data_IF_007843448720
#
_entry.id   IF_007843448720
#
_cell.length_a   1.000
_cell.length_b   1.000
_cell.length_c   1.000
_cell.angle_alpha   90.00
_cell.angle_beta   90.00
_cell.angle_gamma   90.00
#
_symmetry.space_group_name_H-M   'P 1'
#
loop_
_entity.id
_entity.type
_entity.pdbx_description
1 polymer ?
#
# COMPACT_ATOMS: atom_id res chain seq x y z
N UNK A 1 -1.37 18.05 24.62
CA UNK A 1 -0.65 16.84 24.19
C UNK A 1 -0.69 15.55 24.11
N UNK A 2 -0.77 15.32 25.49
CA UNK A 2 -0.27 13.42 25.24
C UNK A 2 -1.87 12.61 24.64
N UNK A 3 -2.82 13.98 24.51
CA UNK A 3 -4.75 13.07 24.90
C UNK A 3 -4.41 13.36 23.39
N UNK A 4 -4.03 14.24 22.69
CA UNK A 4 -4.10 14.65 20.83
C UNK A 4 -3.20 13.96 20.41
N UNK A 5 -2.08 13.41 20.60
CA UNK A 5 -0.97 11.64 20.37
C UNK A 5 -1.30 10.75 20.52
N UNK A 6 -1.94 10.08 21.49
CA UNK A 6 -2.83 9.24 21.68
C UNK A 6 -4.16 9.19 20.56
N UNK A 7 -5.04 10.36 20.65
CA UNK A 7 -5.90 10.33 19.65
C UNK A 7 -5.39 10.45 18.13
N UNK A 8 -4.27 10.54 17.67
CA UNK A 8 -3.82 10.61 16.35
C UNK A 8 -3.05 9.25 16.38
N UNK A 9 -2.92 8.42 16.95
CA UNK A 9 -1.62 7.35 16.51
C UNK A 9 -2.82 6.52 17.07
N UNK A 10 -4.34 6.55 17.45
CA UNK A 10 -5.47 5.62 17.34
C UNK A 10 -6.27 5.58 15.78
N UNK A 11 -6.70 7.15 15.40
CA UNK A 11 -7.06 7.47 14.66
C UNK A 11 -6.40 7.03 13.47
N UNK A 12 -4.99 6.75 13.15
CA UNK A 12 -3.84 6.97 12.01
C UNK A 12 -3.78 4.84 12.05
N UNK A 13 -3.66 4.13 13.39
CA UNK A 13 -3.92 2.68 13.10
C UNK A 13 -5.39 1.91 12.10
N UNK A 14 -6.55 2.79 12.74
CA UNK A 14 -7.56 2.21 12.74
C UNK A 14 -7.67 2.61 10.97
N UNK A 15 -6.91 3.77 10.81
CA UNK A 15 -6.98 4.36 8.87
C UNK A 15 -6.07 3.46 8.00
N UNK A 16 -4.97 3.03 9.16
CA UNK A 16 -4.22 2.06 8.07
C UNK A 16 -4.62 0.28 8.09
N UNK A 17 -5.51 0.11 9.08
CA UNK A 17 -6.13 -1.03 8.69
C UNK A 17 -7.63 -0.75 7.83
N UNK A 18 -8.05 0.04 7.89
CA UNK A 18 -9.31 0.32 6.75
C UNK A 18 -8.56 0.12 5.17
N UNK A 19 -7.74 1.23 5.46
CA UNK A 19 -6.65 0.61 3.72
C UNK A 19 -6.16 -0.06 3.49
N UNK A 20 -5.15 -1.15 4.30
CA UNK A 20 -5.07 -2.35 4.04
C UNK A 20 -6.35 -3.33 3.46
N UNK A 21 -7.27 -3.53 4.41
CA UNK A 21 -8.71 -4.00 4.11
C UNK A 21 -9.00 -3.84 2.72
N UNK A 22 -9.33 -2.75 2.68
CA UNK A 22 -9.68 -2.18 1.25
C UNK A 22 -8.71 -2.59 0.70
N UNK A 23 -8.03 -1.88 0.18
CA UNK A 23 -6.43 -3.01 -0.82
C UNK A 23 -6.65 -4.33 -1.10
N UNK A 24 -7.02 -4.82 0.21
CA UNK A 24 -7.45 -6.47 0.10
C UNK A 24 -8.15 -6.64 -0.96
N UNK A 25 -9.56 -6.02 -0.91
CA UNK A 25 -10.70 -6.50 -1.46
C UNK A 25 -10.72 -6.03 -2.93
N UNK A 26 -9.48 -4.82 -3.08
CA UNK A 26 -9.84 -4.23 -4.23
C UNK A 26 -8.59 -4.63 -4.99
N UNK A 27 -7.97 -5.41 -4.77
CA UNK A 27 -6.77 -6.43 -5.37
C UNK A 27 -6.35 -6.64 -6.71
N UNK A 28 -5.68 -6.03 -7.46
CA UNK A 28 -5.44 -6.34 -8.90
C UNK A 28 -5.76 -8.06 -9.05
N UNK A 29 -4.85 -9.11 -8.43
CA UNK A 29 -5.30 -10.29 -8.06
C UNK A 29 -6.63 -10.82 -7.77
N UNK A 30 -7.59 -10.79 -7.36
CA UNK A 30 -9.22 -10.73 -7.14
C UNK A 30 -10.02 -10.18 -8.48
N UNK A 31 -9.26 -9.04 -9.08
CA UNK A 31 -9.74 -8.30 -10.11
C UNK A 31 -9.48 -8.48 -11.29
N UNK A 32 -8.41 -7.97 -12.07
CA UNK A 32 -8.41 -8.20 -13.34
C UNK A 32 -7.68 -9.67 -13.71
N UNK A 33 -6.69 -10.24 -12.60
CA UNK A 33 -6.20 -11.27 -13.02
C UNK A 33 -6.97 -12.37 -12.41
N UNK A 34 -8.71 -12.06 -12.04
CA UNK A 34 -9.72 -13.55 -12.01
C UNK A 34 -10.19 -13.88 -12.91
N UNK A 35 -9.96 -15.14 -13.43
CA UNK A 35 -10.28 -15.92 -14.47
C UNK A 35 -12.15 -15.67 -14.19
N UNK A 36 -12.75 -15.96 -13.10
CA UNK A 36 -13.93 -15.58 -12.76
C UNK A 36 -14.92 -13.73 -12.81
N UNK A 37 -13.75 -13.42 -12.63
CA UNK A 37 -14.52 -11.92 -12.99
C UNK A 37 -14.33 -11.73 -14.28
N UNK A 38 -13.75 -11.84 -14.87
CA UNK A 38 -13.80 -12.48 -16.95
C UNK A 38 -15.00 -12.97 -17.37
N UNK A 39 -15.38 -13.91 -16.76
CA UNK A 39 -16.15 -15.20 -16.86
C UNK A 39 -17.83 -14.33 -16.65
N UNK A 40 -17.59 -13.29 -15.57
CA UNK A 40 -18.90 -13.20 -14.89
C UNK A 40 -19.50 -11.77 -16.01
N UNK A 41 -18.09 -11.19 -16.05
CA UNK A 41 -18.70 -9.57 -16.80
C UNK A 41 -18.57 -9.73 -18.66
N UNK A 42 -18.17 -11.32 -18.83
CA UNK A 42 -17.66 -11.43 -20.50
C UNK A 42 -19.73 -11.94 -20.43
N UNK A 43 -19.69 -12.63 -19.46
CA UNK A 43 -21.03 -13.82 -19.37
C UNK A 43 -22.70 -12.94 -19.58
N UNK A 44 -22.12 -11.36 -18.63
CA UNK A 44 -23.58 -10.63 -18.74
C UNK A 44 -23.10 -9.52 -19.86
N UNK A 45 -22.40 -9.72 -20.54
CA UNK A 45 -22.36 -8.83 -21.72
C UNK A 45 -23.16 -9.37 -22.87
N UNK A 46 -22.69 -10.73 -22.59
CA UNK A 46 -23.50 -11.86 -24.21
C UNK A 46 -24.95 -11.83 -23.18
N UNK A 47 -25.45 -11.99 -22.51
CA UNK A 47 -26.70 -12.34 -21.74
C UNK A 47 -27.64 -10.98 -22.04
N UNK A 48 -26.71 -9.89 -21.87
CA UNK A 48 -27.57 -8.57 -21.99
C UNK A 48 -27.63 -8.16 -23.43
N UNK A 49 -26.87 -9.04 -24.15
CA UNK A 49 -27.46 -8.72 -25.75
C UNK A 49 -28.07 -10.09 -26.40
N UNK A 50 -27.83 -11.23 -25.46
CA UNK A 50 -28.91 -12.09 -26.08
C UNK A 50 -30.77 -12.77 -25.82
N UNK A 51 -30.82 -11.22 -24.87
CA UNK A 51 -31.58 -11.10 -24.61
C UNK A 51 -33.24 -10.77 -25.16
N UNK A 52 -32.93 -10.22 -26.78
CA UNK A 52 -33.11 -10.62 -28.28
C UNK A 52 -32.80 -11.31 -29.45
N UNK A 53 -32.00 -12.17 -28.97
CA UNK A 53 -31.43 -13.56 -30.12
C UNK A 53 -32.44 -14.93 -29.92
N UNK A 54 -33.30 -15.05 -30.10
CA UNK A 54 -34.02 -16.50 -30.23
C UNK A 54 -33.04 -17.04 -31.64
N UNK A 55 -32.08 -17.18 -31.87
CA UNK A 55 -30.66 -17.85 -32.25
C UNK A 55 -31.33 -19.04 -32.67
N UNK A 56 -31.70 -19.78 -34.02
CA UNK A 56 -31.61 -20.51 -34.49
C UNK A 56 -30.31 -21.24 -34.37
N UNK A 57 -30.21 -22.37 -35.15
CA UNK A 57 -29.27 -23.55 -34.93
C UNK A 57 -28.44 -23.30 -36.13
N UNK A 58 -29.44 -22.57 -36.92
CA UNK A 58 -28.31 -22.20 -38.36
C UNK A 58 -27.24 -20.91 -37.71
N UNK A 59 -27.86 -20.01 -37.44
CA UNK A 59 -27.07 -18.78 -37.03
C UNK A 59 -26.16 -19.27 -35.75
N UNK A 60 -26.37 -20.04 -35.24
CA UNK A 60 -25.37 -20.08 -33.93
C UNK A 60 -24.07 -21.18 -34.63
N UNK A 61 -24.16 -21.40 -36.24
CA UNK A 61 -23.38 -22.51 -36.71
C UNK A 61 -22.55 -21.22 -37.86
N UNK A 62 -23.37 -20.23 -38.01
CA UNK A 62 -22.58 -19.25 -38.64
C UNK A 62 -21.85 -18.34 -37.68
N UNK A 63 -22.65 -18.08 -36.27
CA UNK A 63 -21.36 -17.28 -35.50
C UNK A 63 -20.08 -17.97 -34.78
N UNK A 64 -20.19 -19.30 -34.81
CA UNK A 64 -19.56 -20.45 -34.47
C UNK A 64 -18.23 -20.05 -35.66
N UNK A 65 -18.61 -20.14 -36.79
CA UNK A 65 -17.72 -20.06 -38.57
C UNK A 65 -16.86 -18.95 -38.11
N UNK A 66 -17.64 -18.22 -38.06
CA UNK A 66 -17.10 -16.57 -38.12
C UNK A 66 -16.18 -16.24 -36.90
N UNK A 67 -16.60 -16.50 -35.98
CA UNK A 67 -15.63 -16.23 -34.26
C UNK A 67 -14.22 -17.45 -34.37
N UNK A 68 -14.34 -18.62 -35.27
CA UNK A 68 -13.53 -19.08 -35.68
C UNK A 68 -12.67 -18.76 -36.71
N UNK A 69 -12.84 -18.05 -37.50
CA UNK A 69 -12.18 -17.17 -38.74
C UNK A 69 -11.07 -16.14 -38.14
N UNK A 70 -12.89 -15.54 -37.34
CA UNK A 70 -11.38 -14.10 -36.41
C UNK A 70 -10.22 -14.45 -35.45
N UNK A 71 -10.50 -15.86 -35.23
CA UNK A 71 -9.65 -16.17 -33.64
C UNK A 71 -8.50 -16.85 -34.70
N UNK A 72 -8.84 -17.98 -35.33
CA UNK A 72 -7.64 -18.26 -37.32
C UNK A 72 -6.61 -17.07 -37.79
N UNK A 73 -7.64 -15.44 -37.99
CA UNK A 73 -6.97 -14.30 -38.70
C UNK A 73 -6.14 -13.95 -37.18
N UNK A 74 -6.43 -13.75 -36.54
CA UNK A 74 -5.68 -13.35 -35.12
C UNK A 74 -4.44 -13.87 -34.88
N UNK A 75 -4.23 -15.66 -34.72
CA UNK A 75 -3.22 -16.26 -34.54
C UNK A 75 -2.18 -16.06 -35.97
N UNK A 76 -2.75 -15.87 -37.25
CA UNK A 76 -2.15 -16.21 -38.39
C UNK A 76 -1.06 -15.06 -38.39
N UNK A 77 -2.04 -13.70 -37.77
CA UNK A 77 -1.67 -12.15 -38.21
C UNK A 77 -0.27 -12.06 -36.99
N UNK A 78 -0.68 -13.12 -35.60
CA UNK A 78 0.87 -12.91 -34.27
C UNK A 78 1.42 -13.80 -35.32
N UNK A 79 1.30 -14.88 -35.86
CA UNK A 79 2.59 -15.84 -36.65
C UNK A 79 3.25 -15.10 -37.75
N UNK A 80 2.49 -14.11 -38.18
CA UNK A 80 3.17 -13.91 -39.43
C UNK A 80 3.92 -12.36 -39.05
N UNK A 81 3.31 -11.51 -37.73
CA UNK A 81 4.30 -10.56 -37.03
C UNK A 81 5.72 -11.12 -36.86
N UNK A 82 5.52 -12.44 -36.20
CA UNK A 82 6.69 -12.89 -35.42
C UNK A 82 7.80 -13.68 -36.28
N UNK A 83 7.37 -13.79 -37.56
CA UNK A 83 8.04 -14.48 -38.61
C UNK A 83 8.55 -12.96 -39.48
N UNK A 84 8.46 -12.27 -39.57
CA UNK A 84 9.22 -10.71 -40.19
C UNK A 84 10.27 -10.93 -39.63
N UNK A 85 11.38 -10.69 -40.43
CA UNK A 85 12.64 -10.28 -40.01
C UNK A 85 12.61 -8.88 -39.32
N UNK A 86 13.29 -9.16 -37.76
CA UNK A 86 13.72 -8.12 -36.63
C UNK A 86 14.74 -8.03 -36.68
N UNK A 87 14.94 -6.77 -37.04
CA UNK A 87 16.16 -5.65 -37.05
C UNK A 87 16.97 -5.56 -35.51
N UNK A 88 15.95 -5.80 -34.31
CA UNK A 88 16.74 -5.32 -33.43
C UNK A 88 17.09 -6.83 -32.67
N UNK A 89 18.10 -6.72 -31.43
CA UNK A 89 18.76 -7.78 -30.98
C UNK A 89 17.63 -8.65 -29.91
N UNK A 90 16.87 -8.01 -29.54
CA UNK A 90 15.79 -8.05 -28.58
C UNK A 90 14.73 -8.99 -29.35
N UNK A 91 14.74 -8.23 -30.63
CA UNK A 91 13.31 -9.24 -31.71
C UNK A 91 13.83 -10.66 -32.01
N UNK A 92 15.26 -10.96 -32.26
CA UNK A 92 15.70 -12.00 -32.76
C UNK A 92 15.73 -12.88 -31.17
N UNK A 93 16.03 -12.66 -30.35
CA UNK A 93 16.08 -13.74 -29.06
C UNK A 93 14.42 -13.88 -28.30
N UNK A 94 13.61 -13.05 -29.09
CA UNK A 94 12.23 -14.08 -28.97
C UNK A 94 11.53 -14.45 -29.89
N UNK A 95 12.04 -14.61 -31.32
CA UNK A 95 11.64 -15.45 -32.37
C UNK A 95 13.00 -16.90 -31.95
N UNK A 96 13.99 -16.88 -31.34
CA UNK A 96 14.77 -17.88 -30.92
C UNK A 96 14.29 -19.08 -29.85
N UNK A 97 13.46 -18.19 -29.04
CA UNK A 97 12.70 -18.79 -28.17
C UNK A 97 11.38 -19.04 -28.11
N UNK A 98 10.69 -18.46 -29.04
CA UNK A 98 9.70 -19.14 -29.71
C UNK A 98 9.41 -20.29 -30.51
N UNK A 99 10.47 -20.77 -31.42
CA UNK A 99 10.88 -21.48 -32.26
C UNK A 99 11.37 -22.77 -31.43
N UNK A 100 12.36 -22.95 -30.01
CA UNK A 100 12.99 -23.34 -29.52
C UNK A 100 11.53 -24.05 -28.62
N UNK A 101 10.97 -23.74 -28.29
CA UNK A 101 9.66 -24.27 -27.44
C UNK A 101 8.70 -24.26 -27.51
N UNK A 102 8.11 -23.87 -28.93
CA UNK A 102 6.78 -24.26 -29.51
C UNK A 102 6.77 -25.01 -30.72
N UNK A 103 6.50 -26.39 -30.85
CA UNK A 103 6.60 -27.29 -31.94
C UNK A 103 5.01 -27.20 -32.71
N UNK A 104 4.87 -26.23 -33.85
CA UNK A 104 3.83 -26.19 -34.20
C UNK A 104 2.64 -27.28 -34.84
N UNK A 105 3.47 -28.43 -35.31
CA UNK A 105 2.60 -29.36 -35.37
C UNK A 105 2.55 -30.27 -34.41
N UNK A 106 2.31 -30.19 -33.41
CA UNK A 106 2.07 -30.82 -32.26
C UNK A 106 0.96 -29.95 -31.25
N UNK A 107 0.76 -28.95 -31.44
CA UNK A 107 -0.29 -28.10 -30.87
C UNK A 107 -1.30 -28.63 -31.90
N UNK A 108 -1.16 -28.39 -33.16
CA UNK A 108 -2.36 -28.49 -33.98
C UNK A 108 -2.86 -29.88 -33.74
N UNK A 109 -2.31 -30.95 -33.56
CA UNK A 109 -3.04 -32.41 -33.54
C UNK A 109 -3.88 -32.95 -31.72
N UNK A 110 -2.97 -31.57 -31.01
CA UNK A 110 -4.48 -31.75 -29.91
C UNK A 110 -5.28 -31.19 -29.46
N UNK A 111 -5.89 -30.38 -30.94
CA UNK A 111 -6.96 -29.54 -31.25
C UNK A 111 -8.03 -30.10 -30.47
N UNK A 112 -8.10 -31.45 -31.51
CA UNK A 112 -9.45 -32.25 -32.09
C UNK A 112 -9.73 -32.77 -30.54
N UNK A 113 -8.98 -33.27 -30.04
CA UNK A 113 -9.02 -34.36 -28.31
C UNK A 113 -9.28 -33.08 -27.43
N UNK A 114 -9.16 -31.80 -27.32
CA UNK A 114 -9.15 -30.98 -26.16
C UNK A 114 -10.91 -30.10 -26.68
N UNK A 115 -11.08 -30.56 -28.00
CA UNK A 115 -12.39 -30.07 -28.28
C UNK A 115 -13.48 -31.08 -27.99
N UNK A 116 -13.50 -32.48 -28.36
CA UNK A 116 -14.03 -33.06 -27.78
C UNK A 116 -14.06 -33.77 -26.86
N UNK A 117 -13.20 -33.30 -25.98
CA UNK A 117 -13.14 -33.81 -24.14
C UNK A 117 -13.98 -32.69 -24.03
N UNK A 118 -14.07 -31.39 -24.34
CA UNK A 118 -14.89 -30.13 -23.72
C UNK A 118 -16.18 -30.56 -23.98
N UNK A 119 -17.10 -31.07 -25.20
CA UNK A 119 -18.23 -31.02 -25.98
C UNK A 119 -18.76 -32.45 -25.12
N UNK A 120 -17.72 -33.12 -25.21
CA UNK A 120 -17.73 -34.71 -24.24
C UNK A 120 -18.18 -34.82 -22.83
N UNK A 121 -17.45 -33.39 -22.40
CA UNK A 121 -17.58 -32.92 -20.61
C UNK A 121 -19.11 -32.17 -20.49
N UNK A 122 -19.43 -31.65 -21.54
CA UNK A 122 -21.00 -30.52 -21.60
C UNK A 122 -21.75 -31.36 -21.58
N UNK A 123 -21.32 -32.63 -22.75
CA UNK A 123 -23.04 -33.37 -22.69
C UNK A 123 -23.38 -34.65 -21.78
N UNK A 124 -22.32 -34.79 -20.95
CA UNK A 124 -22.02 -35.64 -20.17
C UNK A 124 -23.54 -36.01 -18.85
N UNK A 125 -24.12 -37.14 -18.82
CA UNK A 125 -25.39 -37.00 -18.26
C UNK A 125 -24.68 -36.60 -17.20
N UNK A 126 -23.95 -36.50 -16.14
CA UNK A 126 -23.35 -36.31 -15.16
C UNK A 126 -23.22 -34.55 -15.30
N UNK A 127 -23.23 -33.33 -16.10
CA UNK A 127 -23.84 -32.51 -15.95
C UNK A 127 -25.35 -32.09 -15.78
N UNK A 128 -26.18 -32.95 -16.32
CA UNK A 128 -27.40 -32.83 -16.61
C UNK A 128 -27.76 -33.05 -15.34
N UNK A 129 -27.52 -34.50 -14.69
CA UNK A 129 -27.85 -34.70 -13.40
C UNK A 129 -27.10 -33.67 -11.99
N UNK A 130 -25.67 -32.99 -12.15
CA UNK A 130 -25.43 -32.10 -11.26
C UNK A 130 -26.82 -30.68 -11.31
N UNK A 131 -27.14 -30.38 -12.60
CA UNK A 131 -28.27 -29.23 -12.33
C UNK A 131 -29.65 -29.29 -11.83
N UNK A 132 -30.07 -31.03 -11.56
CA UNK A 132 -30.61 -31.71 -10.87
C UNK A 132 -30.54 -31.57 -9.17
N UNK A 133 -29.36 -31.97 -8.95
CA UNK A 133 -28.59 -32.95 -7.75
C UNK A 133 -28.33 -31.47 -6.73
N UNK A 134 -28.94 -30.34 -7.16
CA UNK A 134 -28.55 -28.89 -5.93
C UNK A 134 -29.75 -28.81 -4.83
N UNK A 135 -30.92 -30.41 -5.17
CA UNK A 135 -32.06 -30.30 -4.47
C UNK A 135 -31.76 -31.70 -3.01
N UNK A 136 -30.54 -32.22 -2.91
CA UNK A 136 -30.21 -33.25 -1.96
C UNK A 136 -28.95 -33.38 -1.87
N UNK A 137 -28.16 -33.46 -0.36
CA UNK A 137 -26.94 -33.31 0.36
C UNK A 137 -25.78 -34.60 0.04
N UNK A 138 -24.72 -34.07 0.72
CA UNK A 138 -23.51 -34.50 0.86
C UNK A 138 -22.09 -35.07 -0.48
N UNK A 139 -21.69 -33.62 -0.28
CA UNK A 139 -19.99 -33.57 -0.74
C UNK A 139 -19.40 -34.43 0.74
N UNK A 140 -18.92 -35.18 0.64
CA UNK A 140 -17.56 -35.48 0.89
C UNK A 140 -16.57 -36.66 0.24
N UNK A 141 -15.40 -36.26 -0.07
CA UNK A 141 -14.23 -36.71 -0.16
C UNK A 141 -13.72 -36.55 -2.04
N UNK A 142 -14.05 -35.85 -2.40
CA UNK A 142 -13.58 -35.71 -4.24
C UNK A 142 -12.61 -34.29 -4.66
N UNK A 143 -12.74 -33.09 -3.79
CA UNK A 143 -13.10 -32.30 -4.27
C UNK A 143 -11.60 -31.40 -3.70
N UNK A 144 -10.00 -32.03 -3.56
CA UNK A 144 -9.50 -31.52 -3.04
C UNK A 144 -7.74 -30.90 -3.98
N UNK A 145 -7.56 -31.11 -5.21
CA UNK A 145 -6.65 -30.74 -5.47
C UNK A 145 -6.56 -30.36 -6.69
N UNK A 146 -7.41 -29.68 -7.56
CA UNK A 146 -6.76 -28.76 -8.68
C UNK A 146 -8.04 -27.58 -9.00
N UNK A 147 -8.58 -27.43 -8.39
CA UNK A 147 -9.45 -25.60 -9.21
C UNK A 147 -9.23 -24.28 -8.33
N UNK A 148 -9.34 -23.72 -8.59
CA UNK A 148 -8.42 -21.82 -8.54
C UNK A 148 -8.41 -22.11 -7.43
N UNK A 149 -6.89 -21.23 -6.79
CA UNK A 149 -6.96 -20.52 -5.30
C UNK A 149 -7.19 -19.25 -5.54
N UNK A 150 -7.22 -18.71 -6.39
CA UNK A 150 -8.30 -16.92 -6.55
C UNK A 150 -9.28 -17.38 -6.26
N UNK A 151 -10.54 -18.33 -6.48
CA UNK A 151 -11.88 -18.19 -5.71
C UNK A 151 -11.90 -18.50 -4.19
N UNK A 152 -10.91 -19.71 -4.25
CA UNK A 152 -11.08 -19.66 -2.30
C UNK A 152 -10.51 -19.09 -1.73
N UNK A 153 -9.66 -17.71 -2.29
CA UNK A 153 -8.24 -17.27 -1.31
C UNK A 153 -9.43 -15.57 -1.63
N UNK A 154 -10.44 -15.31 -2.87
CA UNK A 154 -11.23 -14.37 -2.94
C UNK A 154 -12.89 -14.54 -2.13
N UNK A 155 -12.95 -15.58 -2.26
CA UNK A 155 -14.12 -15.35 -1.28
C UNK A 155 -13.70 -15.63 0.23
N UNK A 156 -12.74 -16.48 0.71
CA UNK A 156 -11.79 -16.03 2.17
C UNK A 156 -12.03 -14.43 2.48
N UNK A 157 -11.79 -14.14 1.75
CA UNK A 157 -11.05 -12.52 1.80
C UNK A 157 -12.32 -11.67 2.04
N UNK A 158 -13.57 -12.16 0.95
CA UNK A 158 -15.03 -11.58 1.03
C UNK A 158 -15.75 -12.09 1.98
N UNK A 159 -15.05 -13.30 2.63
CA UNK A 159 -16.11 -13.58 4.46
C UNK A 159 -15.53 -13.14 5.19
N UNK A 160 -14.40 -12.38 5.83
CA UNK A 160 -13.28 -12.49 6.44
C UNK A 160 -14.05 -11.15 6.43
N UNK A 161 -14.34 -10.15 5.74
CA UNK A 161 -14.80 -8.54 5.30
C UNK A 161 -16.05 -8.10 5.56
N UNK A 162 -16.77 -9.42 5.10
CA UNK A 162 -18.71 -9.60 5.49
C UNK A 162 -18.60 -9.56 6.88
N UNK A 163 -17.55 -10.42 7.61
CA UNK A 163 -17.83 -10.52 9.49
C UNK A 163 -17.38 -9.63 9.86
N UNK A 164 -16.31 -8.90 9.64
CA UNK A 164 -15.39 -7.86 10.21
C UNK A 164 -16.11 -6.59 9.86
N UNK A 165 -16.41 -6.49 9.01
CA UNK A 165 -17.57 -4.79 8.75
C UNK A 165 -18.85 -4.90 8.63
N UNK A 166 -19.72 -5.96 8.84
CA UNK A 166 -21.03 -6.08 8.34
C UNK A 166 -21.52 -5.84 7.46
N UNK A 167 -21.11 -6.41 6.16
CA UNK A 167 -21.56 -5.93 4.83
C UNK A 167 -22.04 -7.02 3.96
N UNK A 168 -22.68 -7.38 3.17
CA UNK A 168 -23.28 -8.60 2.28
C UNK A 168 -22.84 -8.36 0.89
N UNK A 169 -21.80 -6.90 0.61
CA UNK A 169 -21.35 -7.34 -1.36
C UNK A 169 -20.22 -6.13 -0.79
N UNK A 170 -19.14 -6.12 -1.88
CA UNK A 170 -17.58 -5.42 -1.67
C UNK A 170 -18.22 -3.69 -2.38
N UNK A 171 -19.56 -3.68 -2.95
CA UNK A 171 -20.10 -2.24 -3.22
C UNK A 171 -20.68 -1.28 -2.18
N UNK A 172 -21.09 -2.52 -1.12
CA UNK A 172 -21.73 -1.79 0.39
C UNK A 172 -20.55 -1.42 1.47
N UNK A 173 -19.08 -2.40 1.00
CA UNK A 173 -18.08 -2.39 2.27
C UNK A 173 -17.21 -0.94 1.22
N UNK A 174 -17.03 -0.43 -0.09
CA UNK A 174 -16.89 -0.02 -0.04
C UNK A 174 -17.55 1.87 -0.13
N UNK A 175 -18.81 1.85 -0.36
CA UNK A 175 -19.72 2.95 0.37
C UNK A 175 -19.08 3.28 1.72
N UNK A 176 -19.17 2.17 3.04
CA UNK A 176 -19.26 2.78 4.17
C UNK A 176 -18.02 3.00 4.48
N UNK A 177 -16.98 1.87 4.22
CA UNK A 177 -15.31 2.68 4.48
C UNK A 177 -15.26 4.11 3.91
N UNK A 178 -15.56 4.70 2.57
CA UNK A 178 -15.12 5.74 2.30
C UNK A 178 -15.65 6.62 2.77
N UNK A 179 -16.96 6.92 3.69
CA UNK A 179 -17.26 7.77 4.48
C UNK A 179 -16.57 7.44 5.82
N UNK A 180 -16.32 6.32 6.02
CA UNK A 180 -15.38 6.49 7.52
C UNK A 180 -13.56 6.86 7.37
N UNK A 181 -13.11 6.38 6.15
CA UNK A 181 -12.20 7.00 6.06
C UNK A 181 -11.91 8.47 5.73
N UNK A 182 -13.10 9.85 5.47
CA UNK A 182 -13.28 10.79 5.30
C UNK A 182 -13.48 11.55 6.99
N UNK A 183 -14.35 10.85 7.71
CA UNK A 183 -14.51 11.67 9.24
C UNK A 183 -13.05 11.29 9.60
N UNK A 184 -12.48 10.06 9.36
CA UNK A 184 -11.13 9.61 9.90
C UNK A 184 -9.74 10.84 9.45
N UNK A 185 -9.75 10.91 8.27
CA UNK A 185 -9.34 11.76 7.92
C UNK A 185 -9.06 13.12 8.81
N UNK A 186 -10.23 13.84 8.41
CA UNK A 186 -10.39 15.03 9.73
C UNK A 186 -10.07 15.02 10.87
N UNK A 187 -10.29 14.05 11.56
CA UNK A 187 -10.05 13.65 13.13
C UNK A 187 -8.35 13.41 12.98
N UNK A 188 -7.89 12.81 12.28
CA UNK A 188 -6.38 12.94 11.90
C UNK A 188 -5.15 13.84 11.82
N UNK A 189 -6.23 14.89 11.01
CA UNK A 189 -5.26 16.01 10.51
C UNK A 189 -5.77 16.88 11.56
N UNK A 190 -7.23 17.12 12.49
CA UNK A 190 -7.53 17.92 13.79
C UNK A 190 -6.41 17.73 14.83
N UNK A 191 -6.24 16.22 15.33
CA UNK A 191 -5.26 15.98 16.18
C UNK A 191 -3.70 16.37 15.72
N UNK A 192 -3.09 16.13 14.93
CA UNK A 192 -2.00 16.58 14.31
C UNK A 192 -1.61 18.32 14.45
N UNK A 193 -2.44 18.68 13.51
CA UNK A 193 -2.43 20.20 13.90
C UNK A 193 -2.41 20.72 15.42
N UNK A 194 -3.56 20.16 16.24
CA UNK A 194 -3.62 20.30 17.85
C UNK A 194 -2.20 19.74 18.23
N UNK A 195 -1.37 19.24 17.84
CA UNK A 195 0.28 18.83 18.58
C UNK A 195 0.95 19.90 18.24
N UNK A 196 0.62 20.26 16.96
CA UNK A 196 2.07 21.39 16.32
C UNK A 196 1.49 22.54 16.86
N UNK A 197 0.08 22.98 17.13
CA UNK A 197 -0.22 24.36 18.30
C UNK A 197 0.01 24.46 19.35
N UNK A 198 0.29 22.84 20.19
CA UNK A 198 0.99 22.53 21.38
C UNK A 198 2.31 23.09 21.71
N UNK A 199 3.02 22.84 20.69
CA UNK A 199 4.47 23.51 20.81
C UNK A 199 4.69 24.56 20.05
N UNK A 200 3.89 25.44 19.41
CA UNK A 200 3.91 26.80 18.83
C UNK A 200 3.67 27.20 20.26
N UNK A 201 2.56 27.08 21.38
CA UNK A 201 2.30 27.76 22.62
C UNK A 201 3.35 27.41 23.60
N UNK A 202 3.69 25.94 23.68
CA UNK A 202 4.83 25.83 24.90
C UNK A 202 6.07 26.90 24.49
N UNK A 203 6.41 27.07 23.22
CA UNK A 203 7.49 27.66 22.53
C UNK A 203 7.21 29.02 22.58
N UNK A 204 6.06 29.91 22.66
CA UNK A 204 5.49 30.89 22.82
C UNK A 204 5.39 31.55 24.27
N UNK A 205 5.47 30.59 25.17
CA UNK A 205 5.31 30.77 26.72
C UNK A 205 6.58 31.15 27.47
N UNK A 206 7.85 30.23 26.66
CA UNK A 206 9.05 30.58 26.72
C UNK A 206 9.48 31.95 26.10
N UNK A 207 9.20 32.63 25.58
CA UNK A 207 9.25 33.57 24.99
C UNK A 207 9.01 35.17 26.02
N UNK A 208 7.76 34.91 26.39
CA UNK A 208 7.29 35.72 27.15
C UNK A 208 7.75 35.49 28.34
N UNK A 209 8.17 34.32 29.13
CA UNK A 209 8.57 34.03 30.62
C UNK A 209 9.96 34.38 30.92
N UNK A 210 10.86 34.70 29.06
CA UNK A 210 11.86 34.69 29.30
C UNK A 210 12.89 35.54 30.47
N UNK A 211 12.33 36.61 31.20
CA UNK A 211 12.88 37.19 32.14
C UNK A 211 12.83 36.86 33.68
N UNK A 212 11.94 35.47 33.87
CA UNK A 212 12.04 35.19 34.96
C UNK A 212 12.48 34.17 35.18
N UNK A 213 13.89 34.52 35.86
CA UNK A 213 14.98 32.95 36.33
C UNK A 213 14.05 31.84 36.99
N UNK A 214 13.36 32.47 37.98
CA UNK A 214 13.56 30.87 38.99
C UNK A 214 12.26 29.91 38.69
N UNK A 215 12.31 30.14 37.20
CA UNK A 215 10.61 29.14 36.65
C UNK A 215 11.38 28.48 35.22
N UNK A 216 12.57 29.04 35.03
CA UNK A 216 13.73 28.34 34.02
C UNK A 216 13.26 26.42 33.83
N UNK A 217 13.46 26.14 35.04
CA UNK A 217 13.59 24.64 35.21
C UNK A 217 12.37 23.83 35.13
N UNK A 218 11.69 24.45 35.59
CA UNK A 218 10.04 23.90 35.97
C UNK A 218 9.72 23.68 33.88
N UNK A 219 9.85 24.76 33.64
CA UNK A 219 9.10 25.22 32.13
C UNK A 219 9.99 24.35 31.27
N UNK A 220 11.59 24.09 31.58
CA UNK A 220 11.79 23.17 30.68
C UNK A 220 11.86 21.68 30.85
N UNK A 221 11.36 21.48 32.32
CA UNK A 221 10.92 20.06 32.31
C UNK A 221 9.62 20.05 31.89
N UNK A 222 8.92 20.67 31.71
CA UNK A 222 7.44 20.75 30.72
C UNK A 222 7.71 20.57 29.53
N UNK A 223 8.63 21.53 28.85
CA UNK A 223 8.87 21.17 27.37
C UNK A 223 9.95 19.95 27.03
N UNK A 224 10.21 19.24 27.93
CA UNK A 224 11.65 18.38 27.72
C UNK A 224 10.18 17.10 27.98
N UNK A 225 9.05 17.24 28.41
CA UNK A 225 8.06 15.84 28.20
C UNK A 225 7.07 16.25 26.88
N UNK A 226 6.76 17.32 26.69
CA UNK A 226 6.57 17.19 25.49
C UNK A 226 7.21 17.43 24.03
N UNK A 227 8.45 17.05 24.41
CA UNK A 227 9.84 16.22 23.41
C UNK A 227 9.05 15.01 23.42
N UNK A 228 9.11 14.66 24.64
CA UNK A 228 8.86 12.99 24.60
C UNK A 228 7.79 12.64 24.17
N UNK A 229 6.71 12.88 24.56
CA UNK A 229 5.20 12.82 23.90
C UNK A 229 5.43 12.31 22.33
N UNK A 230 6.14 13.70 21.84
CA UNK A 230 5.91 13.79 20.44
C UNK A 230 6.92 13.00 19.35
N UNK A 231 8.12 12.88 19.96
CA UNK A 231 8.91 11.81 19.68
C UNK A 231 8.81 10.33 19.73
N UNK A 232 8.03 10.21 20.73
CA UNK A 232 7.08 8.90 20.70
C UNK A 232 5.71 8.41 19.93
N UNK A 233 4.89 10.03 19.35
CA UNK A 233 4.08 9.60 18.33
C UNK A 233 4.37 9.87 17.04
N UNK A 234 5.66 10.55 16.84
CA UNK A 234 6.06 10.90 15.51
C UNK A 234 6.50 9.70 14.97
N UNK A 235 7.53 8.39 15.83
CA UNK A 235 7.80 7.32 15.51
C UNK A 235 6.63 5.91 15.27
N UNK A 236 5.63 6.41 16.17
CA UNK A 236 4.90 5.11 15.92
C UNK A 236 3.45 5.30 15.33
N UNK A 237 3.59 6.96 14.51
CA UNK A 237 2.26 7.34 13.28
C UNK A 237 3.30 6.99 12.23
N UNK A 238 1.92 6.19 11.12
CA UNK A 238 2.55 6.40 9.81
C UNK A 238 3.14 7.49 8.89
N UNK A 239 4.17 7.37 8.52
CA UNK A 239 4.84 8.60 7.81
C UNK A 239 5.09 8.55 6.25
N UNK A 240 4.74 7.65 5.80
CA UNK A 240 4.19 7.41 4.04
C UNK A 240 3.19 6.14 4.00
N UNK A 241 2.52 6.50 3.07
CA UNK A 241 1.58 6.08 2.72
C UNK A 241 1.93 6.02 0.71
N UNK A 242 1.86 4.67 0.28
CA UNK A 242 2.38 3.94 -1.04
C UNK A 242 1.06 3.61 -1.42
N UNK A 243 0.38 4.39 -2.75
CA UNK A 243 -1.22 3.67 -2.83
C UNK A 243 -0.67 4.04 -4.22
N UNK A 244 -0.94 2.85 -5.07
CA UNK A 244 -0.52 2.60 -6.69
C UNK A 244 -2.03 2.01 -7.27
N UNK A 245 -2.87 2.16 -7.39
CA UNK A 245 -4.12 1.68 -8.87
C UNK A 245 -3.99 1.86 -10.14
N UNK A 246 -4.82 0.95 -10.68
CA UNK A 246 -5.83 1.38 -11.93
C UNK A 246 -7.06 1.63 -11.32
N UNK A 247 -7.25 3.23 -11.91
CA UNK A 247 -8.62 3.99 -10.94
C UNK A 247 -9.34 3.00 -12.35
N UNK A 248 -9.35 2.88 -13.19
CA UNK A 248 -10.47 2.80 -14.54
C UNK A 248 -9.44 1.92 -15.25
N UNK A 249 -10.06 0.38 -16.03
CA UNK A 249 -9.75 -0.26 -16.99
C UNK A 249 -10.91 -0.62 -18.15
N UNK A 250 -11.22 0.56 -18.80
CA UNK A 250 -12.72 0.24 -19.69
C UNK A 250 -11.97 -0.39 -20.84
N UNK A 251 -12.79 -1.13 -21.08
CA UNK A 251 -12.69 -1.68 -23.69
C UNK A 251 -13.88 -2.22 -23.47
N UNK A 252 -14.34 -2.31 -25.01
CA UNK A 252 -15.71 -2.97 -25.76
C UNK A 252 -15.28 -4.12 -26.05
N UNK A 253 -16.31 -4.68 -25.53
CA UNK A 253 -16.57 -5.83 -25.71
C UNK A 253 -18.36 -6.18 -26.67
N UNK A 254 -18.40 -6.45 -28.20
CA UNK A 254 -19.46 -6.33 -28.63
C UNK A 254 -20.39 -5.07 -28.33
N UNK A 255 -19.31 -3.93 -28.39
CA UNK A 255 -20.18 -2.49 -28.51
C UNK A 255 -20.66 -2.33 -27.28
N UNK A 256 -20.58 -3.09 -25.61
CA UNK A 256 -20.27 -2.83 -24.77
C UNK A 256 -19.23 -2.81 -23.92
N UNK A 257 -19.75 -1.41 -23.53
CA UNK A 257 -18.52 -1.08 -22.46
C UNK A 257 -17.97 -1.99 -20.96
N UNK A 258 -16.93 -2.79 -21.21
CA UNK A 258 -16.99 -3.75 -19.91
C UNK A 258 -15.67 -2.58 -18.86
N UNK A 259 -15.96 -2.78 -17.24
CA UNK A 259 -15.20 -1.40 -16.86
C UNK A 259 -14.60 -2.57 -14.99
N UNK A 260 -13.47 -2.10 -15.42
CA UNK A 260 -12.97 -2.92 -14.20
C UNK A 260 -12.53 -1.37 -13.35
N UNK A 261 -12.97 -0.87 -12.27
CA UNK A 261 -12.82 0.35 -10.94
C UNK A 261 -11.89 -0.39 -10.07
N UNK A 262 -11.27 0.40 -9.29
CA UNK A 262 -10.59 0.46 -8.41
C UNK A 262 -9.59 -0.57 -8.16
N UNK A 263 -8.31 -1.16 -9.51
CA UNK A 263 -8.15 -2.42 -8.60
C UNK A 263 -6.22 -2.18 -8.13
N UNK A 264 -5.78 -2.08 -6.97
CA UNK A 264 -5.07 -1.93 -6.17
C UNK A 264 -3.80 -2.53 -6.61
N UNK A 265 -2.77 -1.97 -7.13
CA UNK A 265 -1.84 -2.57 -7.55
C UNK A 265 -0.59 -2.59 -6.44
N UNK A 266 -0.55 -1.57 -5.20
CA UNK A 266 0.11 -1.71 -4.05
C UNK A 266 -0.28 -0.78 -3.17
N UNK A 267 -0.39 -1.53 -2.17
CA UNK A 267 -0.62 -0.59 -0.99
C UNK A 267 -0.14 -0.87 0.25
N UNK A 268 0.67 0.22 0.53
CA UNK A 268 1.41 -0.01 2.09
C UNK A 268 1.11 1.44 3.03
N UNK A 269 1.35 1.17 4.17
CA UNK A 269 1.17 2.61 5.04
C UNK A 269 2.28 2.01 6.54
N UNK A 270 3.18 2.72 6.50
CA UNK A 270 4.55 2.65 7.54
C UNK A 270 4.77 3.48 8.47
N UNK A 271 4.88 3.68 9.95
CA UNK A 271 5.97 4.29 10.68
C UNK A 271 7.23 4.10 10.32
N UNK A 272 8.00 4.64 11.22
CA UNK A 272 9.61 4.80 11.13
C UNK A 272 9.85 3.14 11.95
N UNK A 273 9.01 3.08 12.93
CA UNK A 273 9.01 1.97 14.00
C UNK A 273 8.73 0.43 13.04
N UNK A 274 7.97 0.62 12.34
CA UNK A 274 7.31 -0.51 11.34
C UNK A 274 8.55 -0.91 10.80
N UNK A 275 9.25 0.22 9.78
CA UNK A 275 10.32 0.40 8.45
C UNK A 275 11.11 -0.32 9.32
N UNK A 276 12.05 -0.02 10.69
CA UNK A 276 12.79 -0.62 11.35
C UNK A 276 12.58 -2.02 11.54
N UNK A 277 11.60 -2.30 12.17
CA UNK A 277 11.08 -4.09 12.15
C UNK A 277 10.96 -4.75 10.69
N UNK A 278 10.48 -4.37 9.90
CA UNK A 278 10.85 -4.37 8.18
C UNK A 278 11.70 -5.00 8.03
N UNK A 279 13.11 -4.00 8.45
CA UNK A 279 14.20 -4.07 7.49
C UNK A 279 14.86 -5.06 8.52
N UNK A 280 14.62 -5.10 10.02
CA UNK A 280 15.52 -6.28 11.02
C UNK A 280 14.92 -7.75 11.01
N UNK A 281 13.74 -7.92 10.30
CA UNK A 281 12.87 -8.97 10.24
C UNK A 281 13.88 -9.48 8.37
N UNK A 282 14.30 -9.11 7.53
CA UNK A 282 14.57 -9.44 6.64
C UNK A 282 15.82 -10.22 6.51
N UNK A 283 15.69 -11.24 5.89
CA UNK A 283 17.03 -12.58 5.87
C UNK A 283 18.21 -11.71 5.71
N UNK A 284 17.88 -10.53 4.61
CA UNK A 284 19.75 -10.05 4.08
C UNK A 284 20.28 -9.04 5.33
N UNK A 285 21.51 -9.90 5.61
CA UNK A 285 22.60 -9.32 6.73
C UNK A 285 22.68 -7.42 6.39
N UNK A 286 22.37 -6.55 5.49
CA UNK A 286 22.88 -5.68 5.26
C UNK A 286 21.44 -4.76 5.49
N UNK A 287 20.50 -5.43 5.05
CA UNK A 287 19.49 -4.79 5.69
C UNK A 287 18.77 -4.33 6.84
N UNK A 288 19.08 -5.44 7.73
CA UNK A 288 19.46 -5.55 8.95
C UNK A 288 20.68 -4.60 9.99
N UNK A 289 21.54 -4.76 9.19
CA UNK A 289 22.86 -3.50 9.65
C UNK A 289 21.71 -2.02 9.10
N UNK A 290 21.47 -1.99 8.57
CA UNK A 290 20.64 -0.41 7.76
C UNK A 290 19.46 -0.11 9.38
N UNK A 291 18.78 -1.33 9.49
CA UNK A 291 17.47 -1.28 10.46
C UNK A 291 17.90 -1.12 11.61
N UNK A 292 19.30 -2.00 12.28
CA UNK A 292 19.88 -1.36 13.47
C UNK A 292 20.44 -0.10 13.74
N UNK A 293 21.10 0.19 12.76
CA UNK A 293 21.53 1.89 12.95
C UNK A 293 20.84 3.09 13.06
N UNK A 294 19.44 2.64 12.06
CA UNK A 294 18.25 3.55 11.93
C UNK A 294 17.45 3.75 13.56
N UNK A 295 17.52 2.49 14.43
CA UNK A 295 17.17 2.02 15.34
C UNK A 295 17.68 3.07 16.31
N UNK A 296 19.32 2.76 16.64
CA UNK A 296 20.34 3.72 17.21
C UNK A 296 20.24 4.83 17.06
N UNK A 297 20.69 5.53 15.96
CA UNK A 297 20.50 7.02 16.05
C UNK A 297 19.38 7.70 15.62
N UNK A 298 17.92 6.76 15.32
CA UNK A 298 16.94 7.71 15.03
C UNK A 298 15.70 7.80 16.35
N UNK A 299 16.01 6.88 17.19
CA UNK A 299 15.27 6.77 18.40
C UNK A 299 16.21 6.68 19.77
N UNK A 300 16.87 5.60 19.85
CA UNK A 300 17.75 4.88 20.93
C UNK A 300 18.31 6.71 21.07
N UNK A 301 19.39 7.22 20.49
CA UNK A 301 20.10 8.13 20.63
C UNK A 301 18.97 9.60 21.01
N UNK A 302 18.42 9.82 20.38
CA UNK A 302 17.25 10.96 20.71
C UNK A 302 16.55 10.99 22.20
N UNK A 303 16.47 9.67 22.45
CA UNK A 303 15.24 9.53 23.52
C UNK A 303 16.62 9.49 24.96
N UNK A 304 17.97 8.44 24.70
CA UNK A 304 19.26 9.12 25.59
C UNK A 304 19.58 10.90 25.54
N UNK A 305 19.36 11.29 24.51
CA UNK A 305 19.53 12.91 24.48
C UNK A 305 18.53 13.29 25.92
N UNK A 306 17.27 13.00 25.67
CA UNK A 306 16.22 14.08 26.26
C UNK A 306 16.61 13.56 27.67
N UNK A 307 16.39 12.37 27.87
CA UNK A 307 17.06 11.93 29.38
C UNK A 307 18.04 12.27 29.92
N UNK A 308 19.01 12.25 29.17
CA UNK A 308 20.67 13.20 29.84
C UNK A 308 20.04 14.81 30.06
N UNK A 309 19.17 15.42 29.18
CA UNK A 309 18.93 16.91 29.52
C UNK A 309 18.43 17.11 30.90
N UNK A 310 17.42 15.68 30.66
CA UNK A 310 16.57 15.99 32.17
C UNK A 310 17.39 15.69 33.59
N UNK A 311 18.06 14.76 33.29
CA UNK A 311 19.30 14.69 34.34
C UNK A 311 20.18 15.71 35.14
N UNK A 312 20.66 16.59 33.60
CA UNK A 312 21.78 17.59 33.82
C UNK A 312 20.69 18.30 34.56
N UNK A 313 19.17 18.67 34.53
CA UNK A 313 18.88 20.24 34.90
C UNK A 313 18.13 19.68 36.03
N UNK A 314 17.60 18.21 36.47
CA UNK A 314 17.01 17.86 37.45
C UNK A 314 17.82 17.10 38.50
N UNK A 315 18.60 16.82 38.50
CA UNK A 315 19.86 15.97 39.02
C UNK A 315 20.63 16.76 39.31
N UNK A 316 21.30 16.26 41.10
CA UNK A 316 22.24 16.87 41.94
C UNK A 316 23.78 17.34 41.51
N UNK A 317 24.13 18.15 41.79
CA UNK A 317 25.94 18.15 41.40
C UNK A 317 26.57 17.32 40.65
N UNK A 318 26.76 16.43 41.25
CA UNK A 318 27.35 14.64 41.02
C UNK A 318 27.02 14.17 39.67
N UNK A 319 25.19 13.93 39.62
CA UNK A 319 24.87 13.44 38.60
C UNK A 319 24.93 14.58 37.48
N UNK A 320 24.41 15.35 37.58
CA UNK A 320 24.25 16.56 36.39
C UNK A 320 25.93 16.64 36.04
N UNK A 321 27.20 17.12 36.93
CA UNK A 321 28.31 16.98 36.03
C UNK A 321 29.28 16.25 35.71
N UNK A 322 28.37 15.01 35.67
CA UNK A 322 29.63 14.12 34.87
C UNK A 322 29.07 13.84 33.78
N UNK A 323 30.67 13.68 33.43
CA UNK A 323 31.38 13.81 31.93
C UNK A 323 30.50 13.00 30.80
N UNK A 324 29.98 12.05 31.42
CA UNK A 324 28.86 11.36 29.70
C UNK A 324 27.52 11.67 29.94
N UNK A 325 26.82 12.56 31.54
CA UNK A 325 25.75 13.13 31.26
C UNK A 325 25.93 14.85 30.06
N UNK A 326 26.79 15.17 30.42
CA UNK A 326 27.20 16.60 30.63
C UNK A 326 27.13 16.49 28.65
N UNK A 327 27.78 15.63 28.23
CA UNK A 327 28.11 14.90 26.68
C UNK A 327 27.09 14.93 26.05
N UNK A 328 26.32 14.03 26.49
CA UNK A 328 24.60 13.45 26.25
C UNK A 328 23.37 14.86 26.03
N UNK A 329 23.98 15.99 27.12
CA UNK A 329 23.00 16.60 27.21
C UNK A 329 23.29 17.64 26.31
N UNK A 330 24.42 17.66 26.19
CA UNK A 330 24.95 19.22 25.31
C UNK A 330 25.63 19.13 23.86
N UNK A 331 26.31 18.08 23.97
CA UNK A 331 27.47 17.98 22.81
C UNK A 331 26.88 16.73 21.81
N UNK A 332 26.31 15.70 22.25
CA UNK A 332 25.38 14.53 21.47
C UNK A 332 24.82 15.19 20.23
N UNK A 333 24.56 15.83 19.95
CA UNK A 333 23.78 16.63 19.27
C UNK A 333 24.14 16.34 17.56
N UNK A 334 25.38 16.07 17.72
CA UNK A 334 26.06 15.78 16.10
C UNK A 334 25.91 14.19 15.50
N UNK A 335 25.36 13.55 17.01
CA UNK A 335 24.71 11.94 16.44
C UNK A 335 23.16 12.22 16.08
N UNK A 336 22.54 12.63 16.27
CA UNK A 336 20.99 12.64 16.53
C UNK A 336 20.88 12.94 14.90
N UNK A 337 20.55 11.69 14.56
CA UNK A 337 20.25 11.90 12.70
C UNK A 337 18.55 11.51 12.34
N UNK A 338 18.05 11.81 13.53
CA UNK A 338 16.55 12.09 13.24
C UNK A 338 16.27 13.54 12.20
N UNK A 339 16.86 14.73 11.96
CA UNK A 339 17.26 15.52 10.77
C UNK A 339 17.33 14.58 9.51
N UNK A 340 18.44 14.39 9.46
CA UNK A 340 18.56 13.14 8.11
C UNK A 340 17.16 12.58 8.14
N UNK A 341 17.26 11.97 8.73
CA UNK A 341 16.02 11.21 9.14
C UNK A 341 14.82 11.59 7.89
N UNK A 342 14.10 12.72 8.05
CA UNK A 342 13.26 13.85 7.81
C UNK A 342 13.57 14.29 6.65
N UNK A 343 15.02 14.27 5.99
CA UNK A 343 15.29 14.39 4.56
C UNK A 343 15.44 13.11 3.79
N UNK A 344 15.38 12.15 4.48
CA UNK A 344 16.01 10.71 3.51
C UNK A 344 14.08 10.11 3.48
N UNK A 345 13.03 10.45 4.14
CA UNK A 345 11.61 10.10 3.87
C UNK A 345 11.63 11.19 2.96
N UNK A 346 11.78 11.94 2.91
CA UNK A 346 11.14 13.07 1.88
C UNK A 346 11.80 12.46 0.53
N UNK A 347 12.96 12.71 0.16
CA UNK A 347 14.14 11.77 -0.98
C UNK A 347 13.19 11.06 -1.01
N UNK A 348 12.31 9.88 -0.58
CA UNK A 348 12.05 8.50 -0.62
C UNK A 348 10.72 8.53 -1.30
N UNK A 349 10.29 9.82 -0.82
CA UNK A 349 8.80 10.08 -0.87
C UNK A 349 8.90 10.61 -2.60
N UNK A 350 9.44 11.80 -2.27
CA UNK A 350 9.54 12.13 -4.17
C UNK A 350 10.39 11.13 -5.28
N UNK A 351 11.17 10.27 -4.62
CA UNK A 351 11.43 8.86 -5.74
C UNK A 351 10.33 8.20 -5.91
N UNK A 352 9.83 7.71 -4.86
CA UNK A 352 8.90 6.82 -5.07
C UNK A 352 7.54 7.37 -5.67
N UNK A 353 7.29 8.52 -5.93
CA UNK A 353 6.63 9.22 -6.42
C UNK A 353 6.43 9.52 -8.50
N UNK A 354 7.69 9.55 -8.36
CA UNK A 354 8.54 10.20 -9.56
C UNK A 354 8.41 8.58 -10.22
N UNK A 355 8.49 7.48 -9.54
CA UNK A 355 9.10 6.49 -10.31
C UNK A 355 7.75 5.24 -10.46
N UNK A 356 6.74 5.59 -9.21
CA UNK A 356 5.37 5.11 -9.44
C UNK A 356 4.66 5.86 -10.34
N UNK A 357 4.89 7.27 -10.69
CA UNK A 357 4.06 8.20 -11.75
C UNK A 357 4.71 7.41 -13.53
N UNK A 358 5.86 7.82 -13.54
CA UNK A 358 6.15 7.18 -14.51
C UNK A 358 5.89 5.95 -14.92
N UNK A 359 6.24 5.04 -14.23
CA UNK A 359 5.60 3.20 -14.57
C UNK A 359 4.10 3.45 -14.54
N UNK A 360 3.45 3.92 -13.66
CA UNK A 360 1.86 4.13 -14.09
C UNK A 360 1.42 4.71 -15.59
N UNK A 361 1.88 5.74 -15.80
CA UNK A 361 1.80 6.58 -16.64
C UNK A 361 2.36 5.66 -18.47
N UNK A 362 2.68 4.58 -18.49
CA UNK A 362 2.92 3.92 -19.01
C UNK A 362 2.40 2.72 -19.46
N UNK A 363 1.44 2.60 -18.45
CA UNK A 363 -0.03 1.87 -18.37
C UNK A 363 -1.29 2.47 -18.69
N UNK A 364 -0.88 3.51 -18.75
CA UNK A 364 -2.18 4.37 -19.01
C UNK A 364 -2.62 4.62 -20.84
N UNK A 365 -3.27 3.46 -21.38
CA UNK A 365 -3.28 3.58 -22.64
C UNK A 365 -4.81 4.13 -23.01
N UNK A 366 -5.13 5.22 -24.03
CA UNK A 366 -6.01 5.53 -24.47
C UNK A 366 -6.19 5.02 -26.04
N UNK A 367 -7.09 4.22 -26.72
CA UNK A 367 -7.40 4.09 -27.77
C UNK A 367 -9.13 3.61 -28.03
N UNK A 368 -9.93 3.69 -29.07
CA UNK A 368 -10.90 3.63 -29.20
C UNK A 368 -11.37 2.05 -28.62
N UNK A 369 -10.49 1.24 -28.37
CA UNK A 369 -10.87 0.17 -27.81
C UNK A 369 -11.16 -0.31 -26.35
N UNK A 370 -9.68 0.30 -25.83
CA UNK A 370 -8.93 0.41 -24.32
C UNK A 370 -8.69 1.41 -23.89
N UNK A 371 -9.08 2.20 -22.90
CA UNK A 371 -8.72 3.18 -21.75
C UNK A 371 -8.70 3.01 -20.64
N UNK A 372 -7.64 3.06 -20.09
CA UNK A 372 -6.90 2.96 -18.81
C UNK A 372 -6.61 3.97 -18.15
N UNK A 373 -7.14 4.57 -16.74
CA UNK A 373 -6.51 5.40 -16.23
C UNK A 373 -5.79 4.93 -15.09
N UNK A 374 -4.61 5.44 -14.52
CA UNK A 374 -3.90 4.78 -13.30
C UNK A 374 -3.53 6.36 -12.62
N UNK A 375 -3.44 6.64 -11.07
CA UNK A 375 -3.23 6.72 -10.57
C UNK A 375 -2.49 6.46 -8.87
N UNK A 376 -1.69 7.57 -8.79
CA UNK A 376 -0.43 7.32 -7.68
C UNK A 376 -1.15 8.34 -6.37
N UNK A 377 -1.51 7.87 -5.32
CA UNK A 377 -2.04 8.10 -4.15
C UNK A 377 -0.95 8.19 -2.93
N UNK A 378 0.38 7.91 -3.15
CA UNK A 378 1.82 8.31 -2.74
C UNK A 378 1.61 9.45 -1.45
N UNK A 379 1.44 9.68 -0.40
CA UNK A 379 1.93 10.27 0.35
C UNK A 379 2.10 10.50 1.73
N UNK A 380 3.08 11.78 1.86
CA UNK A 380 3.42 11.99 3.20
C UNK A 380 1.91 12.11 4.55
N UNK A 381 2.41 11.20 5.41
CA UNK A 381 1.05 11.15 6.30
C UNK A 381 1.42 11.84 7.86
N UNK A 382 0.70 12.04 8.48
CA UNK A 382 0.59 12.96 9.81
C UNK A 382 1.75 12.96 10.63
N UNK A 383 2.24 11.63 11.06
CA UNK A 383 3.36 11.33 11.51
C UNK A 383 4.77 11.89 10.80
N UNK A 384 4.99 12.28 9.95
CA UNK A 384 5.82 12.67 9.28
C UNK A 384 6.24 14.45 9.59
N UNK A 385 5.16 14.83 9.55
CA UNK A 385 4.44 16.43 10.34
C UNK A 385 4.94 16.56 11.42
N UNK A 386 4.49 15.18 12.40
CA UNK A 386 4.56 15.41 13.59
C UNK A 386 6.00 15.20 14.36
N UNK A 387 7.17 14.52 13.29
CA UNK A 387 8.15 14.15 13.52
C UNK A 387 9.26 15.73 13.21
N UNK A 388 8.71 15.70 12.23
CA UNK A 388 9.50 17.32 11.65
C UNK A 388 9.58 18.19 12.59
N UNK A 389 8.38 18.27 13.27
CA UNK A 389 8.13 19.41 14.31
C UNK A 389 8.88 18.91 15.75
N UNK A 390 8.93 17.59 15.81
CA UNK A 390 9.81 16.93 16.65
C UNK A 390 11.36 17.61 16.30
N UNK A 391 11.82 16.99 15.48
CA UNK A 391 13.28 17.48 15.29
C UNK A 391 13.39 19.08 15.34
N UNK A 392 12.72 19.30 15.03
CA UNK A 392 12.54 21.75 14.64
C UNK A 392 12.90 21.92 16.47
N UNK A 393 11.78 21.41 17.50
CA UNK A 393 11.34 21.33 18.71
C UNK A 393 12.64 21.04 19.74
N UNK A 394 13.08 20.44 19.00
CA UNK A 394 14.63 19.64 19.73
C UNK A 394 15.48 20.35 19.53
N UNK A 395 15.99 20.25 18.63
CA UNK A 395 16.90 22.05 17.93
C UNK A 395 16.63 23.07 18.69
N UNK A 396 15.64 23.63 18.53
CA UNK A 396 15.75 24.69 19.75
C UNK A 396 15.22 24.23 21.40
N UNK A 397 14.74 23.37 21.87
CA UNK A 397 15.72 23.22 23.45
C UNK A 397 17.17 22.78 23.60
N UNK A 398 17.87 22.29 22.24
CA UNK A 398 18.89 22.67 22.78
C UNK A 398 19.92 23.44 22.77
N UNK A 399 19.03 24.97 22.29
CA UNK A 399 19.46 26.52 22.17
C UNK A 399 19.15 26.83 23.17
N UNK A 400 18.08 26.85 23.60
CA UNK A 400 17.23 27.18 24.91
C UNK A 400 17.95 26.54 26.19
N UNK A 401 18.67 25.10 26.33
CA UNK A 401 19.27 24.31 27.77
C UNK A 401 20.94 25.54 27.59
N UNK A 402 21.30 25.58 26.19
CA UNK A 402 22.58 26.34 26.46
C UNK A 402 22.68 27.77 27.04
N UNK A 403 21.88 28.43 26.78
CA UNK A 403 21.21 29.62 27.27
C UNK A 403 21.42 29.84 28.96
N UNK A 404 20.29 28.98 29.30
CA UNK A 404 19.93 28.68 30.71
C UNK A 404 21.37 28.04 31.70
N UNK A 405 21.98 27.49 31.09
CA UNK A 405 23.32 26.70 31.54
C UNK A 405 24.79 27.18 31.14
N UNK A 406 25.07 28.28 31.07
CA UNK A 406 26.41 28.72 29.96
C UNK A 406 26.91 28.43 30.73
N UNK A 407 27.94 28.52 32.47
CA UNK A 407 28.86 28.03 32.61
C UNK A 407 29.67 26.65 32.48
N UNK A 408 28.27 25.99 31.98
CA UNK A 408 28.69 24.33 31.09
C UNK A 408 29.23 23.60 29.85
N UNK A 409 28.98 24.92 29.25
CA UNK A 409 29.56 24.73 27.26
C UNK A 409 31.25 24.52 28.08
N UNK A 410 31.98 23.05 27.86
CA UNK A 410 32.96 22.55 27.69
C UNK A 410 33.49 23.21 26.05
N UNK A 411 34.56 24.15 26.07
CA UNK A 411 35.13 24.72 24.72
C UNK A 411 35.61 23.17 24.37
#
# INVERSE_FOLDING_TARGET
>A
MAYFGYRLRQTSIEREQIKEDYSMVNNITFGLFSVDQWRNKIVSVVEGQVGDFKMTAKQKKELQAQVEAQLSGLVKKTVAEFNKPQKSIGGKLKKFAFKQFVDPKKIQALVPSFASTIIAKINSPASIKRLKGIATSKIDQLEKQTYDSTEFAGAAVTKYIAKKYNVSDPEQFNKKINSRLEGINKDTQNAAWAMIACLVVALGIWLIMRKQTQLHTTHFVVSLLFAVVILAVGITTPIIEVDARIQSLNFMLLGKKIVFENQVLFFQSKSILDIIWVLLKQPKPDSVVIGALIFIFVIIFPVLRLIGKGIHILGNHEFGENKVVKYLALDSGKWDMADVMVVGILMTYIGLNGILKSQLSNLNIHNDFLTTMTVNNTSLQPGYYVFVGYVAYAIILSVIMKRITPNDTII
#
